data_IF_628168921107
#
_entry.id   IF_628168921107
#
_cell.length_a   1.000
_cell.length_b   1.000
_cell.length_c   1.000
_cell.angle_alpha   90.00
_cell.angle_beta   90.00
_cell.angle_gamma   90.00
#
_symmetry.space_group_name_H-M   'P 1'
#
loop_
_entity.id
_entity.type
_entity.pdbx_description
1 polymer ?
#
# COMPACT_ATOMS: atom_id res chain seq x y z
N UNK A 1 11.70 3.02 -25.07
CA UNK A 1 10.75 2.23 -24.17
C UNK A 1 10.99 1.17 -23.19
N UNK A 2 11.67 2.09 -22.17
CA UNK A 2 12.00 1.25 -20.54
C UNK A 2 11.32 0.47 -19.69
N UNK A 3 10.32 -0.34 -20.06
CA UNK A 3 10.12 -0.99 -18.80
C UNK A 3 10.87 -2.29 -18.38
N UNK A 4 11.92 -2.02 -17.64
CA UNK A 4 12.57 -3.18 -17.03
C UNK A 4 11.62 -3.99 -16.43
N UNK A 5 11.27 -5.16 -16.83
CA UNK A 5 10.53 -5.76 -15.94
C UNK A 5 11.51 -6.97 -15.12
N UNK A 6 11.88 -6.29 -14.44
CA UNK A 6 12.73 -7.05 -13.48
C UNK A 6 11.54 -7.70 -12.44
N UNK A 7 10.66 -8.14 -12.87
CA UNK A 7 9.57 -8.67 -11.47
C UNK A 7 10.26 -10.25 -11.11
N UNK A 8 10.70 -10.28 -9.64
CA UNK A 8 11.19 -11.12 -9.05
C UNK A 8 10.08 -12.23 -8.55
N UNK A 9 9.80 -13.14 -8.53
CA UNK A 9 8.93 -13.72 -8.23
C UNK A 9 8.10 -13.90 -7.46
N UNK A 10 8.88 -13.23 -6.52
CA UNK A 10 8.94 -13.61 -5.11
C UNK A 10 8.01 -12.52 -4.67
N UNK A 11 8.29 -11.03 -5.70
CA UNK A 11 6.59 -10.23 -5.47
C UNK A 11 6.05 -10.08 -6.09
N UNK A 12 5.29 -10.90 -6.77
CA UNK A 12 4.14 -11.43 -7.59
C UNK A 12 3.10 -11.73 -6.10
N UNK A 13 4.11 -12.82 -5.23
CA UNK A 13 3.31 -13.63 -4.19
C UNK A 13 2.80 -12.47 -3.60
N UNK A 14 3.57 -12.05 -2.98
CA UNK A 14 3.26 -10.74 -1.93
C UNK A 14 2.43 -10.06 -2.91
N UNK A 15 2.20 -9.68 -4.03
CA UNK A 15 0.48 -9.10 -4.69
C UNK A 15 -0.03 -9.54 -4.61
N UNK A 16 -0.31 -11.26 -4.77
CA UNK A 16 -1.26 -11.24 -4.62
C UNK A 16 -1.86 -11.90 -3.05
N UNK A 17 -1.48 -11.67 -2.39
CA UNK A 17 -1.26 -12.24 -0.63
C UNK A 17 -2.17 -10.76 -0.39
N UNK A 18 -1.75 -9.68 -0.95
CA UNK A 18 -2.46 -8.04 -0.77
C UNK A 18 -3.83 -8.34 -1.71
N UNK A 19 -3.36 -8.33 -2.35
CA UNK A 19 -4.77 -8.84 -2.93
C UNK A 19 -5.71 -9.19 -2.84
N UNK A 20 -5.58 -10.64 -2.25
CA UNK A 20 -6.69 -11.15 -1.21
C UNK A 20 -7.13 -10.58 -0.02
N UNK A 21 -6.29 -10.08 0.57
CA UNK A 21 -6.70 -8.87 2.06
C UNK A 21 -7.36 -7.59 1.76
N UNK A 22 -6.75 -7.34 0.27
CA UNK A 22 -7.87 -6.05 0.02
C UNK A 22 -9.53 -6.70 -0.41
N UNK A 23 -9.41 -7.74 -0.95
CA UNK A 23 -10.81 -8.30 -1.27
C UNK A 23 -11.55 -8.25 -0.07
N UNK A 24 -10.56 -9.10 0.98
CA UNK A 24 -11.62 -9.06 2.54
C UNK A 24 -12.10 -8.29 2.86
N UNK A 25 -11.63 -6.95 2.74
CA UNK A 25 -11.99 -5.44 2.98
C UNK A 25 -12.73 -4.79 2.25
N UNK A 26 -13.01 -5.57 1.12
CA UNK A 26 -13.80 -4.67 -0.01
C UNK A 26 -13.36 -3.38 -0.42
N UNK A 27 -12.07 -3.61 -0.42
CA UNK A 27 -11.36 -2.48 -1.54
C UNK A 27 -10.41 -3.39 -2.77
N UNK A 28 -10.44 -1.81 -3.61
CA UNK A 28 -8.93 -2.27 -4.42
C UNK A 28 -7.48 -2.23 -4.09
N UNK A 29 -6.76 -2.99 -4.54
CA UNK A 29 -5.56 -2.95 -3.98
C UNK A 29 -5.01 -1.70 -4.18
N UNK A 30 -5.57 -0.66 -4.77
CA UNK A 30 -4.65 0.91 -5.02
C UNK A 30 -5.58 1.53 -3.92
N UNK A 31 -6.79 1.23 -3.04
CA UNK A 31 -7.27 1.90 -2.31
C UNK A 31 -6.07 1.38 -1.10
N UNK A 32 -6.20 0.04 -0.92
CA UNK A 32 -5.76 -0.48 0.09
C UNK A 32 -4.12 0.14 0.53
N UNK A 33 -3.52 0.79 -0.67
CA UNK A 33 -1.94 1.44 -0.70
C UNK A 33 -1.92 2.37 0.10
N UNK A 34 -2.79 3.12 -0.62
CA UNK A 34 -3.14 5.04 -0.47
C UNK A 34 -3.54 4.53 1.00
N UNK A 35 -4.26 3.90 1.80
CA UNK A 35 -5.02 3.87 3.13
C UNK A 35 -3.76 3.38 3.93
N UNK A 36 -3.19 2.64 3.23
CA UNK A 36 -1.86 2.05 4.40
C UNK A 36 -1.22 3.09 4.74
N UNK A 37 -0.57 3.90 3.17
CA UNK A 37 0.76 4.84 3.30
C UNK A 37 0.08 5.90 4.20
N UNK A 38 -1.14 6.58 4.27
CA UNK A 38 -1.70 7.24 4.92
C UNK A 38 -1.84 7.13 6.69
N UNK A 39 -2.07 5.67 6.89
CA UNK A 39 -2.15 5.29 8.26
C UNK A 39 -0.88 5.25 9.09
N UNK A 40 0.16 5.36 8.29
CA UNK A 40 1.95 5.44 9.04
C UNK A 40 2.11 6.58 9.38
N UNK A 41 2.18 6.78 10.34
CA UNK A 41 2.54 7.78 11.87
C UNK A 41 3.99 8.76 11.16
N UNK A 42 4.36 8.20 10.32
CA UNK A 42 5.41 9.33 9.53
C UNK A 42 5.36 9.85 8.18
N UNK A 43 4.25 9.35 7.78
CA UNK A 43 3.47 10.14 6.56
C UNK A 43 2.84 11.32 7.14
N UNK A 44 2.82 12.19 6.11
CA UNK A 44 1.82 13.76 6.03
C UNK A 44 0.72 13.68 5.49
N UNK A 45 1.80 13.54 4.15
CA UNK A 45 0.75 14.03 3.14
C UNK A 45 1.16 12.67 1.55
N UNK A 46 0.04 12.00 1.07
CA UNK A 46 0.10 11.06 -0.18
C UNK A 46 0.28 12.02 -1.16
N UNK A 47 1.36 11.93 -2.19
CA UNK A 47 1.01 12.85 -3.65
C UNK A 47 0.02 11.69 -4.54
N UNK A 48 -0.99 11.88 -5.08
CA UNK A 48 -1.64 11.08 -6.06
C UNK A 48 -1.41 11.19 -7.16
N UNK A 49 -1.04 10.46 -8.45
CA UNK A 49 -1.71 10.63 -9.54
C UNK A 49 -2.20 10.12 -10.39
N UNK A 50 -3.43 10.13 -11.27
CA UNK A 50 -4.10 9.70 -11.56
C UNK A 50 -4.51 10.18 -13.25
N UNK A 51 -4.54 9.45 -13.87
CA UNK A 51 -4.73 9.87 -15.59
C UNK A 51 -5.89 9.52 -16.06
N UNK A 52 -6.98 9.97 -15.31
CA UNK A 52 -8.41 9.89 -15.42
C UNK A 52 -9.15 10.61 -13.93
N UNK A 53 -10.49 11.25 -14.30
CA UNK A 53 -11.17 11.75 -13.56
C UNK A 53 -11.86 10.57 -12.82
N UNK A 54 -11.94 9.26 -13.45
CA UNK A 54 -12.34 7.85 -12.46
C UNK A 54 -10.97 7.66 -11.51
N UNK A 55 -10.15 7.55 -11.67
CA UNK A 55 -9.00 6.72 -11.18
C UNK A 55 -8.87 7.41 -10.23
N UNK A 56 -9.04 9.02 -10.46
CA UNK A 56 -8.78 10.02 -8.79
C UNK A 56 -9.95 9.71 -7.67
N UNK A 57 -11.25 9.46 -8.71
CA UNK A 57 -12.16 9.40 -7.69
C UNK A 57 -11.89 7.62 -6.91
N UNK A 58 -11.53 6.74 -7.75
CA UNK A 58 -11.17 5.38 -7.12
C UNK A 58 -9.92 5.70 -5.96
N UNK A 59 -9.41 6.30 -5.98
CA UNK A 59 -8.02 6.65 -5.04
C UNK A 59 -8.71 7.51 -3.69
N UNK A 60 -9.34 8.50 -4.12
CA UNK A 60 -10.16 9.07 -3.12
C UNK A 60 -10.87 8.13 -1.78
N UNK A 61 -11.75 7.06 -2.66
CA UNK A 61 -12.11 6.12 -1.84
C UNK A 61 -11.68 5.11 -0.58
N UNK A 62 -10.14 5.54 -0.97
CA UNK A 62 -9.55 4.84 0.21
C UNK A 62 -9.20 5.77 1.10
N UNK A 63 -9.89 6.94 1.29
CA UNK A 63 -9.83 7.66 2.90
C UNK A 63 -11.13 6.67 3.78
N UNK A 64 -12.18 6.42 2.76
CA UNK A 64 -13.18 5.28 3.99
C UNK A 64 -12.62 3.59 4.23
N UNK A 65 -11.38 3.32 3.84
CA UNK A 65 -10.58 2.40 3.89
C UNK A 65 -10.13 2.34 5.49
N UNK A 66 -8.85 3.91 5.36
CA UNK A 66 -8.43 4.01 7.06
C UNK A 66 -9.44 3.82 7.80
N UNK A 67 -10.34 4.14 8.61
CA UNK A 67 -11.15 3.51 9.50
C UNK A 67 -10.81 1.87 10.12
N UNK A 68 -11.36 1.34 8.77
CA UNK A 68 -11.14 -0.47 8.62
C UNK A 68 -9.70 -0.68 8.70
N UNK A 69 -8.70 0.02 8.36
CA UNK A 69 -6.97 -0.69 8.29
C UNK A 69 -6.96 -0.73 10.14
N UNK A 70 -7.35 -1.91 10.56
CA UNK A 70 -7.03 -1.90 11.89
C UNK A 70 -5.22 -2.30 12.05
N UNK A 71 -4.99 -2.20 13.32
CA UNK A 71 -3.39 -2.72 13.58
C UNK A 71 -3.40 -4.09 13.43
N UNK A 72 -4.49 -4.90 13.04
CA UNK A 72 -3.80 -6.45 13.05
C UNK A 72 -3.58 -6.05 11.45
N UNK A 73 -4.52 -5.57 10.83
CA UNK A 73 -4.37 -5.58 9.16
C UNK A 73 -3.01 -4.65 8.81
N UNK A 74 -2.64 -4.12 9.63
CA UNK A 74 -1.28 -3.05 9.27
C UNK A 74 -0.44 -4.05 9.23
N UNK A 75 -0.06 -4.90 10.72
CA UNK A 75 0.79 -6.13 10.61
C UNK A 75 1.25 -7.02 9.83
N UNK A 76 -0.44 -7.58 9.02
CA UNK A 76 0.00 -8.71 8.00
C UNK A 76 0.14 -7.89 7.08
N UNK A 77 -0.16 -6.77 6.38
CA UNK A 77 0.63 -6.22 5.22
C UNK A 77 2.59 -5.97 5.63
N UNK A 78 2.36 -5.41 6.60
CA UNK A 78 4.14 -5.48 6.90
C UNK A 78 4.73 -6.81 7.16
N UNK A 79 3.90 -8.17 7.27
CA UNK A 79 4.26 -9.22 7.12
C UNK A 79 4.51 -9.71 6.27
N UNK A 80 3.54 -9.52 5.08
CA UNK A 80 3.46 -10.06 3.38
C UNK A 80 4.99 -8.80 2.65
N UNK A 81 4.80 -7.95 3.29
CA UNK A 81 5.77 -6.77 2.22
C UNK A 81 7.27 -7.20 3.09
N UNK A 82 7.39 -7.55 4.06
CA UNK A 82 8.87 -7.91 4.60
C UNK A 82 9.91 -7.14 4.44
N UNK A 83 9.30 -6.08 4.13
CA UNK A 83 10.25 -4.79 3.87
C UNK A 83 10.71 -3.68 4.73
N UNK A 84 10.70 -3.63 5.93
CA UNK A 84 10.81 -2.61 6.37
C UNK A 84 12.32 -2.41 6.77
N UNK A 85 12.18 -0.87 6.56
CA UNK A 85 13.65 -0.38 6.41
C UNK A 85 14.14 -0.40 8.18
N UNK A 86 15.88 -1.08 7.98
CA UNK A 86 16.01 -0.88 9.15
C UNK A 86 17.01 0.56 9.14
N UNK A 87 16.48 1.18 9.72
CA UNK A 87 16.70 2.86 9.89
C UNK A 87 18.48 2.89 10.97
N UNK A 88 19.33 2.80 10.08
CA UNK A 88 20.90 2.83 10.87
C UNK A 88 20.78 3.93 11.83
N UNK A 89 20.76 3.88 13.21
CA UNK A 89 21.23 5.36 13.84
C UNK A 89 22.17 6.15 12.97
N UNK A 90 21.70 7.35 13.17
CA UNK A 90 22.53 8.39 12.50
C UNK A 90 23.21 9.03 13.73
N UNK A 91 24.95 8.18 13.16
CA UNK A 91 26.10 9.07 13.70
C UNK A 91 25.88 10.21 13.84
N UNK A 92 25.96 11.01 14.46
CA UNK A 92 26.38 11.96 14.66
C UNK A 92 27.77 12.59 15.29
#
# INVERSE_FOLDING_TARGET
>A
MNTDDSRNPKDQMKMRELNHLADKLGCSITQLTIAWCLKSEQVQCVLLGALSVDHLYDQLQALQIIPKLTTNISNEIEKILDNKPTRHPLQR
#
